data_IF_445470428850
#
_entry.id   IF_445470428850
#
_cell.length_a   1.000
_cell.length_b   1.000
_cell.length_c   1.000
_cell.angle_alpha   90.00
_cell.angle_beta   90.00
_cell.angle_gamma   90.00
#
_symmetry.space_group_name_H-M   'P 1'
#
loop_
_entity.id
_entity.type
_entity.pdbx_description
1 polymer ?
#
# COMPACT_ATOMS: atom_id res chain seq x y z
N UNK A 1 -20.40 -18.80 2.07
CA UNK A 1 -20.91 -18.99 0.43
C UNK A 1 -19.98 -18.37 -0.11
N UNK A 2 -20.09 -18.48 -1.21
CA UNK A 2 -19.02 -18.13 -2.27
C UNK A 2 -18.84 -16.57 -2.46
N UNK A 3 -20.82 -15.66 -2.64
CA UNK A 3 -21.07 -14.98 -3.02
C UNK A 3 -20.65 -13.81 -1.78
N UNK A 4 -20.61 -14.28 -0.50
CA UNK A 4 -19.98 -13.59 0.12
C UNK A 4 -18.93 -13.28 0.47
N UNK A 5 -17.73 -14.32 -0.09
CA UNK A 5 -16.33 -13.98 -0.48
C UNK A 5 -16.04 -13.08 -1.37
N UNK A 6 -16.89 -13.32 -2.23
CA UNK A 6 -16.58 -12.37 -3.52
C UNK A 6 -17.09 -11.02 -3.45
N UNK A 7 -17.59 -10.65 -2.20
CA UNK A 7 -18.20 -9.22 -1.90
C UNK A 7 -17.09 -8.63 -1.16
N UNK A 8 -16.10 -9.65 -0.51
CA UNK A 8 -15.31 -9.00 0.58
C UNK A 8 -13.92 -8.87 -0.41
N UNK A 9 -13.71 -9.37 -1.42
CA UNK A 9 -12.82 -9.21 -2.24
C UNK A 9 -12.77 -8.46 -3.11
N UNK A 10 -13.92 -7.81 -3.68
CA UNK A 10 -14.27 -6.44 -3.99
C UNK A 10 -14.14 -5.10 -2.87
N UNK A 11 -13.96 -5.59 -2.10
CA UNK A 11 -14.65 -4.16 -0.99
C UNK A 11 -12.36 -3.76 -0.67
N UNK A 12 -11.86 -5.05 -0.42
CA UNK A 12 -10.45 -5.28 -0.28
C UNK A 12 -10.26 -4.42 -1.07
N UNK A 13 -10.14 -4.26 -2.70
CA UNK A 13 -9.87 -3.94 -3.70
C UNK A 13 -10.31 -2.16 -3.73
N UNK A 14 -11.36 -2.29 -3.27
CA UNK A 14 -12.05 -0.83 -3.20
C UNK A 14 -11.32 -0.18 -2.38
N UNK A 15 -11.31 -0.75 -0.96
CA UNK A 15 -10.87 -0.12 0.20
C UNK A 15 -9.36 0.52 0.02
N UNK A 16 -8.55 -0.54 -0.93
CA UNK A 16 -6.82 -0.22 -1.28
C UNK A 16 -6.51 0.97 -2.10
N UNK A 17 -7.42 0.67 -3.05
CA UNK A 17 -7.07 1.49 -4.06
C UNK A 17 -7.90 2.84 -4.25
N UNK A 18 -9.41 2.92 -4.16
CA UNK A 18 -10.14 4.11 -3.79
C UNK A 18 -9.69 4.75 -2.55
N UNK A 19 -9.64 4.35 -1.74
CA UNK A 19 -9.56 4.87 -0.59
C UNK A 19 -8.15 5.43 0.09
N UNK A 20 -7.39 3.90 -0.27
CA UNK A 20 -6.02 4.50 0.77
C UNK A 20 -5.17 4.58 0.33
N UNK A 21 -5.08 4.40 -1.37
CA UNK A 21 -4.01 4.98 -2.64
C UNK A 21 -4.48 6.51 -3.23
N UNK A 22 -6.12 6.75 -3.25
CA UNK A 22 -6.16 8.26 -3.59
C UNK A 22 -5.89 9.08 -2.03
N UNK A 23 -6.07 8.96 -0.87
CA UNK A 23 -5.86 9.81 -0.06
C UNK A 23 -4.29 9.81 0.39
N UNK A 24 -3.66 9.10 -0.09
CA UNK A 24 -2.16 8.85 -0.05
C UNK A 24 -1.61 9.64 -0.95
N UNK A 25 -2.21 9.54 -2.32
CA UNK A 25 -1.92 10.66 -3.64
C UNK A 25 -2.41 12.24 -3.29
N UNK A 26 -3.23 12.39 -2.14
CA UNK A 26 -3.88 13.27 -2.02
C UNK A 26 -3.38 14.25 -0.69
N UNK A 27 -2.68 13.41 0.00
CA UNK A 27 -1.75 14.00 0.80
C UNK A 27 -0.06 14.52 0.16
N UNK A 28 0.10 14.01 -0.69
CA UNK A 28 1.61 14.06 -1.37
C UNK A 28 1.52 15.09 -2.08
N UNK A 29 0.28 15.90 -3.06
CA UNK A 29 -0.50 16.39 -3.82
C UNK A 29 -0.50 18.16 -3.09
N UNK A 30 -0.76 17.70 -1.86
CA UNK A 30 -1.31 18.86 -1.23
C UNK A 30 -0.72 19.28 0.45
N UNK A 31 0.94 18.49 0.23
CA UNK A 31 2.41 18.66 1.09
C UNK A 31 2.93 19.93 0.55
N UNK A 32 2.80 20.07 -0.70
CA UNK A 32 3.64 21.28 -0.96
C UNK A 32 5.27 20.23 -1.11
N UNK A 33 5.12 19.01 -1.19
CA UNK A 33 6.68 18.08 -0.89
C UNK A 33 7.20 18.73 -2.85
N UNK A 34 8.64 18.50 -3.27
CA UNK A 34 8.95 18.78 -4.44
C UNK A 34 9.02 17.06 -4.74
N UNK A 35 8.15 17.14 -5.92
CA UNK A 35 8.17 15.86 -7.00
C UNK A 35 9.18 15.88 -8.06
N UNK A 36 10.31 15.12 -7.91
CA UNK A 36 10.96 14.96 -8.97
C UNK A 36 11.07 14.05 -9.76
N UNK A 37 10.14 14.77 -11.04
CA UNK A 37 10.06 13.81 -11.98
C UNK A 37 11.26 13.27 -13.08
N UNK A 38 11.57 11.55 -13.13
CA UNK A 38 12.70 10.75 -13.60
C UNK A 38 13.51 10.54 -12.02
N UNK A 39 13.01 10.93 -11.25
CA UNK A 39 13.80 10.42 -9.71
C UNK A 39 13.12 8.87 -9.07
N UNK A 40 13.78 8.36 -8.63
CA UNK A 40 13.28 6.62 -7.99
C UNK A 40 12.89 7.56 -6.63
N UNK A 41 11.62 7.30 -6.80
CA UNK A 41 10.08 8.19 -5.35
C UNK A 41 9.25 7.24 -5.58
N UNK A 42 9.11 6.59 -3.71
CA UNK A 42 8.42 5.58 -3.43
C UNK A 42 8.34 6.08 -2.25
N UNK A 43 8.62 5.27 -0.79
CA UNK A 43 8.17 5.48 0.08
C UNK A 43 8.59 6.33 1.15
N UNK A 44 9.67 7.07 0.44
CA UNK A 44 10.53 8.57 1.06
C UNK A 44 9.33 9.21 0.48
N UNK A 45 9.30 9.56 -0.42
CA UNK A 45 7.88 10.38 -1.03
C UNK A 45 6.61 10.53 -0.18
N UNK A 46 6.15 9.46 -0.31
CA UNK A 46 5.04 8.95 0.98
C UNK A 46 5.41 9.63 2.44
N UNK A 47 6.87 9.44 3.12
CA UNK A 47 7.16 9.55 4.70
C UNK A 47 7.12 11.33 4.52
N UNK A 48 8.18 12.45 3.15
CA UNK A 48 8.29 13.19 3.04
C UNK A 48 7.13 13.96 2.65
N UNK A 49 6.09 12.99 2.52
CA UNK A 49 4.63 13.95 1.92
C UNK A 49 3.89 14.42 3.51
N UNK A 50 3.73 13.03 4.26
CA UNK A 50 2.73 12.87 5.50
C UNK A 50 3.41 14.07 6.60
N UNK A 51 5.19 14.06 6.36
CA UNK A 51 5.68 14.91 7.55
C UNK A 51 5.21 16.29 7.26
N UNK A 52 5.60 16.70 5.95
CA UNK A 52 5.29 18.11 5.64
C UNK A 52 3.77 18.81 6.31
N UNK A 53 2.80 17.66 6.35
CA UNK A 53 1.59 17.54 6.55
C UNK A 53 1.16 17.96 8.00
N UNK A 54 1.50 16.78 8.58
CA UNK A 54 1.45 16.33 9.85
C UNK A 54 2.67 16.45 11.16
N UNK A 55 3.47 17.06 10.53
CA UNK A 55 4.86 16.73 11.63
C UNK A 55 5.52 15.78 11.68
N UNK A 56 6.87 15.30 11.93
CA UNK A 56 7.65 14.75 12.31
C UNK A 56 7.39 13.54 13.07
N UNK A 57 6.68 13.68 13.50
CA UNK A 57 6.26 12.04 14.60
C UNK A 57 5.56 11.05 13.49
N UNK A 58 5.16 11.93 12.05
CA UNK A 58 4.21 10.93 11.38
C UNK A 58 5.54 9.90 11.06
N UNK A 59 5.92 10.55 10.67
CA UNK A 59 7.45 9.71 9.34
C UNK A 59 7.93 8.28 10.46
N UNK A 60 7.64 7.74 11.67
CA UNK A 60 8.00 6.83 12.24
C UNK A 60 6.61 5.79 11.96
N UNK A 61 5.26 6.48 12.20
CA UNK A 61 4.23 6.05 12.05
C UNK A 61 4.43 5.16 10.56
N UNK A 62 4.64 6.20 9.66
CA UNK A 62 4.01 5.98 8.38
C UNK A 62 5.07 4.65 7.83
N UNK A 63 6.20 4.78 7.97
CA UNK A 63 7.48 3.61 8.19
C UNK A 63 6.63 2.52 8.76
N UNK A 64 6.36 2.16 10.04
CA UNK A 64 5.74 0.90 10.43
C UNK A 64 4.66 0.73 9.75
N UNK A 65 3.74 1.34 9.31
CA UNK A 65 2.18 1.11 8.68
C UNK A 65 2.92 0.40 7.39
N UNK A 66 3.49 0.92 6.48
CA UNK A 66 4.31 0.29 4.92
C UNK A 66 4.99 -0.54 5.37
N UNK A 67 5.77 -1.09 6.44
CA UNK A 67 6.29 -2.78 6.79
C UNK A 67 5.36 -3.51 7.22
N UNK A 68 4.46 -2.97 7.57
CA UNK A 68 3.14 -3.69 7.80
C UNK A 68 2.11 -4.58 6.49
N UNK A 69 2.06 -3.44 5.61
CA UNK A 69 1.37 -3.48 4.35
C UNK A 69 2.36 -4.14 3.45
N UNK A 70 3.75 -4.04 3.48
CA UNK A 70 4.70 -5.26 2.69
C UNK A 70 5.07 -6.67 3.39
N UNK A 71 5.01 -6.72 4.60
CA UNK A 71 4.98 -7.94 5.27
C UNK A 71 3.17 -8.73 4.86
N UNK A 72 2.44 -8.29 4.98
CA UNK A 72 1.13 -8.44 4.56
C UNK A 72 0.87 -9.15 2.96
N UNK A 73 1.43 -8.41 2.01
CA UNK A 73 1.98 -8.42 0.56
C UNK A 73 2.68 -9.80 0.56
N UNK A 74 3.60 -9.79 1.22
CA UNK A 74 4.97 -10.94 0.92
C UNK A 74 4.13 -12.34 1.41
N UNK A 75 3.02 -12.10 2.54
CA UNK A 75 2.69 -13.38 2.99
C UNK A 75 1.40 -14.09 1.85
N UNK A 76 0.59 -13.15 1.61
CA UNK A 76 -0.51 -13.31 0.48
C UNK A 76 0.17 -14.01 -0.82
N UNK A 77 1.33 -12.88 -1.53
CA UNK A 77 1.60 -13.66 -2.83
C UNK A 77 2.53 -15.27 -2.14
N UNK A 78 2.73 -15.35 -1.21
CA UNK A 78 3.75 -16.63 -1.04
C UNK A 78 2.85 -17.79 -1.05
N UNK A 79 1.59 -17.16 -0.19
CA UNK A 79 0.62 -18.71 -0.42
C UNK A 79 -0.12 -18.52 -1.49
N UNK A 80 -0.42 -17.66 -2.62
CA UNK A 80 -0.50 -17.95 -3.45
C UNK A 80 0.49 -18.00 -4.66
N UNK A 81 1.37 -18.45 -4.60
CA UNK A 81 2.89 -19.15 -5.27
C UNK A 81 3.22 -20.16 -5.09
N UNK A 82 2.66 -20.66 -3.89
CA UNK A 82 2.68 -21.81 -3.28
C UNK A 82 1.79 -22.82 -3.87
N UNK A 83 0.49 -22.35 -3.98
CA UNK A 83 -1.13 -23.02 -4.28
C UNK A 83 -0.56 -22.89 -6.20
N UNK A 84 0.25 -22.07 -6.93
CA UNK A 84 0.25 -22.09 -8.07
C UNK A 84 1.44 -22.93 -8.44
N UNK A 85 2.44 -23.30 -8.00
CA UNK A 85 3.53 -24.59 -7.87
C UNK A 85 2.87 -25.69 -7.60
N UNK A 86 2.16 -25.93 -6.49
CA UNK A 86 1.62 -27.07 -6.04
C UNK A 86 1.02 -27.76 -7.65
N UNK A 87 0.16 -26.81 -7.95
CA UNK A 87 -0.98 -26.98 -9.57
C UNK A 87 -0.31 -27.23 -10.29
N UNK A 88 1.32 -26.65 -10.86
CA UNK A 88 1.89 -27.00 -11.88
C UNK A 88 2.87 -28.42 -11.60
N UNK A 89 3.22 -28.58 -10.92
CA UNK A 89 4.56 -29.94 -10.72
C UNK A 89 3.37 -30.96 -10.01
N UNK A 90 2.22 -31.00 -9.19
CA UNK A 90 1.10 -32.12 -9.11
C UNK A 90 0.01 -32.49 -9.61
#
# INVERSE_FOLDING_TARGET
>A
KPVKQGMFGIFEVFTDTIVICTLTALVILCSGTTIEYGAAAGAELTISGFTSVYGSWVSIFTAIAMCCFAFSTILGWGLYGARCIEFLFS
#
